data_IF_041047644233
#
_entry.id   IF_041047644233
#
_cell.length_a   1.000
_cell.length_b   1.000
_cell.length_c   1.000
_cell.angle_alpha   90.00
_cell.angle_beta   90.00
_cell.angle_gamma   90.00
#
_symmetry.space_group_name_H-M   'P 1'
#
loop_
_entity.id
_entity.type
_entity.pdbx_description
1 polymer ?
#
# COMPACT_ATOMS: atom_id res chain seq x y z
N UNK A 1 12.40 -6.60 -14.84
CA UNK A 1 12.01 -5.46 -14.14
C UNK A 1 12.80 -6.22 -12.80
N UNK A 2 12.54 -5.08 -11.78
CA UNK A 2 13.74 -5.22 -10.54
C UNK A 2 12.54 -5.74 -9.16
N UNK A 3 11.72 -6.28 -9.40
CA UNK A 3 10.56 -6.85 -8.68
C UNK A 3 9.78 -5.41 -7.92
N UNK A 4 8.62 -5.64 -7.63
CA UNK A 4 8.29 -4.55 -6.11
C UNK A 4 8.75 -4.60 -4.79
N UNK A 5 9.65 -4.04 -4.07
CA UNK A 5 10.12 -3.99 -2.97
C UNK A 5 8.78 -3.61 -2.15
N UNK A 6 8.70 -4.48 -1.21
CA UNK A 6 7.37 -4.96 -0.55
C UNK A 6 7.53 -3.49 0.64
N UNK A 7 6.68 -2.28 0.43
CA UNK A 7 6.44 -1.02 0.98
C UNK A 7 5.30 -1.21 1.77
N UNK A 8 5.25 -0.14 2.63
CA UNK A 8 4.37 -0.27 4.00
C UNK A 8 3.12 0.76 3.80
N UNK A 9 2.05 0.90 3.71
CA UNK A 9 1.22 2.13 3.41
C UNK A 9 1.10 2.71 4.98
N UNK A 10 1.46 4.18 4.90
CA UNK A 10 1.49 4.60 6.60
C UNK A 10 0.48 5.57 6.92
N UNK A 11 -0.53 4.83 8.13
CA UNK A 11 -1.05 5.54 8.99
C UNK A 11 -0.20 7.27 9.58
N UNK A 12 -0.59 8.12 8.50
CA UNK A 12 0.16 9.10 8.63
C UNK A 12 -0.26 10.17 9.98
N UNK A 13 -1.49 9.96 10.57
CA UNK A 13 -2.22 10.55 11.46
C UNK A 13 -1.30 9.69 12.91
N UNK A 14 -1.51 8.45 12.86
CA UNK A 14 -0.80 7.32 14.18
C UNK A 14 0.43 8.11 13.89
N UNK A 15 0.73 7.75 13.01
CA UNK A 15 2.79 7.87 12.87
C UNK A 15 3.07 8.89 13.96
N UNK A 16 2.19 10.51 13.20
CA UNK A 16 2.53 11.86 13.85
C UNK A 16 2.25 11.92 15.58
N UNK A 17 0.97 11.33 16.00
CA UNK A 17 0.61 10.71 17.56
C UNK A 17 1.94 9.92 17.73
N UNK A 18 2.53 9.02 17.23
CA UNK A 18 3.16 8.26 18.23
C UNK A 18 5.26 8.41 18.20
N UNK A 19 5.26 9.56 16.91
CA UNK A 19 6.62 10.36 16.86
C UNK A 19 6.69 11.45 18.11
N UNK A 20 5.66 12.27 18.45
CA UNK A 20 5.05 13.09 19.31
C UNK A 20 5.47 12.53 20.85
N UNK A 21 4.87 11.24 20.63
CA UNK A 21 5.08 10.60 21.93
C UNK A 21 6.55 10.34 22.36
N UNK A 22 7.45 9.73 21.46
CA UNK A 22 8.55 9.25 21.25
C UNK A 22 9.48 10.85 21.93
N UNK A 23 9.10 11.48 20.87
CA UNK A 23 10.02 12.72 21.24
C UNK A 23 10.02 13.32 22.20
N UNK A 24 9.19 13.88 23.06
CA UNK A 24 8.19 14.19 24.40
C UNK A 24 9.32 12.79 25.45
N UNK A 25 9.27 11.96 24.96
CA UNK A 25 10.33 11.23 26.19
C UNK A 25 9.30 10.40 26.98
N UNK A 26 7.62 10.54 26.13
CA UNK A 26 6.68 9.29 26.91
C UNK A 26 6.81 8.17 26.49
N UNK A 27 7.35 8.13 25.25
CA UNK A 27 7.49 6.69 24.87
C UNK A 27 8.89 5.98 24.46
N UNK A 28 9.56 4.68 24.83
CA UNK A 28 10.60 4.29 24.28
C UNK A 28 10.67 3.63 22.95
N UNK A 29 11.68 3.76 22.40
CA UNK A 29 12.14 3.27 21.31
C UNK A 29 11.70 1.92 21.08
N UNK A 30 11.61 0.50 21.81
CA UNK A 30 10.75 -0.47 21.83
C UNK A 30 9.74 -0.76 21.75
N UNK A 31 8.95 0.18 22.53
CA UNK A 31 7.12 0.46 22.72
C UNK A 31 6.78 1.22 21.15
N UNK A 32 7.43 2.44 20.57
CA UNK A 32 7.15 3.03 19.79
C UNK A 32 7.41 2.18 18.22
N UNK A 33 8.23 1.15 18.64
CA UNK A 33 8.58 0.80 16.78
C UNK A 33 7.97 -0.50 16.95
N UNK A 34 7.09 -1.12 18.21
CA UNK A 34 6.62 -2.80 18.13
C UNK A 34 4.91 -1.62 17.86
N UNK A 35 4.55 -0.68 18.40
CA UNK A 35 3.30 -0.08 17.71
C UNK A 35 3.62 0.22 16.48
N UNK A 36 4.31 0.92 15.52
CA UNK A 36 4.80 1.19 14.53
C UNK A 36 4.19 0.09 13.82
N UNK A 37 4.99 -1.39 13.97
CA UNK A 37 4.73 -2.58 13.26
C UNK A 37 3.66 -3.09 13.44
N UNK A 38 2.64 -2.82 14.71
CA UNK A 38 1.53 -3.38 14.68
C UNK A 38 0.44 -3.07 14.04
N UNK A 39 0.44 -1.55 13.68
CA UNK A 39 -0.20 -0.75 13.27
C UNK A 39 -0.70 -1.20 11.72
N UNK A 40 0.68 -1.24 11.51
CA UNK A 40 1.28 -2.00 9.81
C UNK A 40 1.19 -2.92 9.56
N UNK A 41 0.73 -3.92 10.02
CA UNK A 41 1.10 -5.33 9.97
C UNK A 41 0.59 -6.07 8.47
N UNK A 42 -0.81 -5.16 8.63
CA UNK A 42 -1.24 -5.70 7.19
C UNK A 42 -1.93 -4.43 5.81
N UNK A 43 -1.17 -3.35 6.32
CA UNK A 43 -0.91 -2.28 5.54
C UNK A 43 0.09 -2.71 4.74
N UNK A 44 0.17 -3.10 3.82
CA UNK A 44 1.56 -3.23 2.61
C UNK A 44 0.95 -2.27 1.48
N UNK A 45 1.68 -1.62 0.68
CA UNK A 45 1.92 -0.54 0.16
C UNK A 45 1.91 -1.57 -0.99
N UNK A 46 1.29 -2.55 -1.61
CA UNK A 46 1.01 -3.07 -2.48
C UNK A 46 0.12 -2.30 -3.88
N UNK A 47 0.74 -2.15 -5.03
CA UNK A 47 0.00 -2.44 -5.71
C UNK A 47 -2.01 -2.85 -5.24
N UNK A 48 -2.44 -0.74 -5.25
CA UNK A 48 -3.98 -0.99 -5.06
C UNK A 48 -4.70 -0.50 -5.95
N UNK A 49 -6.35 -0.03 -6.24
CA UNK A 49 -6.85 1.21 -6.75
C UNK A 49 -6.94 1.97 -5.99
N UNK A 50 -6.56 3.27 -6.56
CA UNK A 50 -6.53 4.76 -6.26
C UNK A 50 -7.95 4.62 -5.54
N UNK A 51 -7.96 5.75 -3.58
CA UNK A 51 -9.07 5.66 -3.40
C UNK A 51 -9.87 7.02 -3.94
N UNK A 52 -10.81 6.89 -4.03
CA UNK A 52 -11.47 8.07 -5.05
C UNK A 52 -12.76 8.41 -3.52
N UNK A 53 -12.52 9.45 -3.43
CA UNK A 53 -13.49 9.80 -2.28
C UNK A 53 -14.20 11.71 -3.19
N UNK A 54 -15.13 11.77 -3.58
CA UNK A 54 -16.15 12.71 -3.96
C UNK A 54 -16.30 13.69 -2.46
N UNK A 55 -15.92 14.54 -3.17
CA UNK A 55 -15.92 16.03 -2.65
C UNK A 55 -14.48 15.88 -1.25
N UNK A 56 -13.71 15.06 -1.56
CA UNK A 56 -12.59 15.24 -0.54
C UNK A 56 -11.37 14.95 -1.63
N UNK A 57 -11.18 15.91 -2.58
CA UNK A 57 -9.79 15.80 -3.61
C UNK A 57 -8.49 15.72 -2.97
N UNK A 58 -8.53 16.11 -2.21
CA UNK A 58 -7.07 16.61 -0.53
C UNK A 58 -7.05 15.10 -0.21
N UNK A 59 -7.46 14.43 0.18
CA UNK A 59 -8.04 12.81 0.67
C UNK A 59 -7.55 12.03 -0.07
N UNK A 60 -7.82 11.90 -1.56
CA UNK A 60 -7.39 11.41 -2.16
C UNK A 60 -6.09 10.66 -2.44
N UNK A 61 -6.06 9.22 -2.83
CA UNK A 61 -4.39 8.91 -3.27
C UNK A 61 -4.13 9.57 -4.52
N UNK A 62 -2.33 10.50 -3.90
CA UNK A 62 -2.25 11.05 -5.24
C UNK A 62 -1.95 10.18 -6.64
N UNK A 63 -2.32 10.61 -7.83
CA UNK A 63 -2.17 9.94 -9.10
C UNK A 63 -1.13 9.60 -9.02
N UNK A 64 0.53 9.99 -9.01
CA UNK A 64 1.78 9.38 -9.56
C UNK A 64 2.48 8.68 -8.18
N UNK A 65 1.32 8.20 -6.94
CA UNK A 65 1.79 7.36 -5.60
C UNK A 65 1.75 5.87 -5.69
N UNK A 66 0.70 6.01 -6.60
CA UNK A 66 0.19 4.64 -6.96
C UNK A 66 0.40 3.97 -8.95
N UNK A 67 1.95 3.15 -8.73
CA UNK A 67 2.09 2.67 -10.40
C UNK A 67 0.97 1.54 -10.80
N UNK A 68 -0.11 1.17 -10.09
CA UNK A 68 -1.52 0.32 -10.57
C UNK A 68 -1.50 0.81 -12.03
N UNK A 69 -2.09 2.20 -12.21
CA UNK A 69 -2.31 2.74 -13.11
C UNK A 69 -1.27 3.06 -14.51
N UNK A 70 -0.28 3.14 -13.94
CA UNK A 70 1.00 2.81 -14.76
C UNK A 70 1.44 1.21 -15.61
N UNK A 71 0.85 0.58 -15.08
CA UNK A 71 1.13 -1.14 -15.68
C UNK A 71 0.26 -1.56 -16.76
N UNK A 72 0.80 -2.17 -17.40
CA UNK A 72 -0.41 -2.84 -18.32
C UNK A 72 -1.29 -3.81 -17.77
N UNK A 73 -2.28 -3.52 -18.45
CA UNK A 73 -3.47 -4.72 -17.79
C UNK A 73 -2.55 -6.16 -17.80
N UNK A 74 -3.31 -6.99 -16.68
CA UNK A 74 -2.69 -8.15 -16.52
C UNK A 74 -3.35 -9.38 -17.74
N UNK A 75 -2.86 -9.07 -18.69
CA UNK A 75 -3.15 -10.40 -19.61
C UNK A 75 -2.78 -12.21 -18.91
N UNK A 76 -4.40 -12.01 -18.75
CA UNK A 76 -4.46 -13.44 -18.10
C UNK A 76 -3.93 -14.34 -19.12
N UNK A 77 -2.68 -14.63 -19.48
CA UNK A 77 -2.06 -15.72 -20.69
C UNK A 77 -2.16 -17.59 -19.68
N UNK A 78 -3.51 -17.68 -19.38
CA UNK A 78 -3.92 -18.74 -19.31
C UNK A 78 -4.94 -19.23 -19.42
N UNK A 79 -5.76 -19.35 -20.38
CA UNK A 79 -7.06 -19.95 -20.99
C UNK A 79 -7.50 -20.11 -22.73
N UNK A 80 -6.09 -20.39 -23.28
CA UNK A 80 -6.47 -20.76 -24.60
C UNK A 80 -5.67 -21.99 -25.13
N UNK A 81 -5.18 -22.64 -24.51
CA UNK A 81 -4.10 -24.28 -24.51
C UNK A 81 -5.52 -25.58 -24.20
N UNK A 82 -7.18 -25.01 -24.08
CA UNK A 82 -7.57 -26.19 -24.27
C UNK A 82 -8.78 -26.27 -25.18
N UNK A 83 -9.19 -25.65 -26.23
CA UNK A 83 -9.76 -25.31 -26.97
C UNK A 83 -9.14 -25.77 -28.80
N UNK A 84 -8.23 -26.36 -28.79
CA UNK A 84 -7.29 -26.47 -30.83
C UNK A 84 -7.48 -27.95 -30.62
N UNK A 85 -8.43 -28.99 -30.25
CA UNK A 85 -8.90 -30.35 -30.45
C UNK A 85 -10.17 -30.15 -30.44
N UNK A 86 -10.94 -30.10 -31.95
CA UNK A 86 -12.23 -30.40 -32.45
C UNK A 86 -12.36 -29.33 -33.71
N UNK A 87 -12.19 -29.34 -34.67
CA UNK A 87 -13.00 -29.44 -35.72
C UNK A 87 -11.96 -29.11 -36.96
#
# INVERSE_FOLDING_TARGET
FLGFKKTVLLDRKLLVDLIDQYTSGSLSWDHFSLAVKQAHQNRNGSRQTRLVIPDRPKEEDYFYANPQECLPPFDDDNEDDALRIDM
#
